data_IF_579769795970
#
_entry.id   IF_579769795970
#
_cell.length_a   1.000
_cell.length_b   1.000
_cell.length_c   1.000
_cell.angle_alpha   90.00
_cell.angle_beta   90.00
_cell.angle_gamma   90.00
#
_symmetry.space_group_name_H-M   'P 1'
#
loop_
_entity.id
_entity.type
_entity.pdbx_description
1 polymer ?
#
# COMPACT_ATOMS: atom_id res chain seq x y z
N UNK A 1 -60.97 31.09 2.18
CA UNK A 1 -60.69 30.53 0.79
C UNK A 1 -59.31 31.10 0.94
N UNK A 2 -58.32 30.20 0.94
CA UNK A 2 -56.64 30.61 0.80
C UNK A 2 -55.66 29.58 0.93
N UNK A 3 -55.69 28.47 0.07
CA UNK A 3 -54.89 27.64 0.01
C UNK A 3 -53.50 27.84 -0.07
N UNK A 4 -52.89 26.93 0.75
CA UNK A 4 -51.71 26.75 1.06
C UNK A 4 -50.93 26.46 0.11
N UNK A 5 -49.59 26.46 -0.53
CA UNK A 5 -48.55 26.37 -1.45
C UNK A 5 -47.77 25.83 -0.61
N UNK A 6 -47.36 24.55 0.01
CA UNK A 6 -46.18 23.76 0.32
C UNK A 6 -46.21 22.72 -0.44
N UNK A 7 -44.96 22.54 -1.30
CA UNK A 7 -44.38 21.74 -1.65
C UNK A 7 -43.56 21.54 -2.43
N UNK A 8 -42.14 21.03 -2.22
CA UNK A 8 -40.98 21.24 -3.18
C UNK A 8 -39.59 21.52 -2.83
N UNK A 9 -38.99 21.06 -1.81
CA UNK A 9 -37.37 21.37 -1.77
C UNK A 9 -36.99 20.35 -0.78
N UNK A 10 -37.10 19.02 -0.45
CA UNK A 10 -36.33 18.17 0.14
C UNK A 10 -36.33 16.84 -0.59
N UNK A 11 -36.79 16.47 -2.08
CA UNK A 11 -36.34 15.48 -2.58
C UNK A 11 -35.07 15.44 -3.29
N UNK A 12 -34.50 16.84 -3.57
CA UNK A 12 -33.17 16.84 -4.58
C UNK A 12 -31.65 16.42 -4.14
N UNK A 13 -31.51 16.71 -2.79
CA UNK A 13 -30.37 16.44 -1.53
C UNK A 13 -30.26 14.75 -1.71
N UNK A 14 -31.28 13.91 -1.45
CA UNK A 14 -30.68 12.71 -1.16
C UNK A 14 -30.67 12.10 -2.09
N UNK A 15 -31.28 12.45 -3.63
CA UNK A 15 -30.84 11.45 -5.32
C UNK A 15 -29.78 11.95 -5.52
N UNK A 16 -29.49 13.39 -4.83
CA UNK A 16 -27.89 13.69 -6.08
C UNK A 16 -26.50 12.73 -5.68
N UNK A 17 -26.69 12.81 -3.87
CA UNK A 17 -26.07 11.82 -3.32
C UNK A 17 -25.66 10.02 -3.50
N UNK A 18 -27.07 9.57 -3.62
CA UNK A 18 -27.04 8.18 -3.81
C UNK A 18 -26.90 7.87 -5.43
N UNK A 19 -26.69 8.29 -6.48
CA UNK A 19 -26.45 9.09 -8.28
C UNK A 19 -24.88 8.93 -8.04
N UNK A 20 -24.66 9.97 -6.98
CA UNK A 20 -22.95 10.01 -7.65
C UNK A 20 -21.66 9.03 -6.95
N UNK A 21 -22.47 7.93 -5.72
CA UNK A 21 -21.97 6.93 -5.11
C UNK A 21 -21.77 6.04 -6.21
N UNK A 22 -23.78 6.03 -6.74
CA UNK A 22 -23.44 4.71 -7.85
C UNK A 22 -22.73 4.93 -9.40
N UNK A 23 -22.65 6.42 -9.79
CA UNK A 23 -21.72 6.38 -10.66
C UNK A 23 -20.16 6.85 -10.53
N UNK A 24 -20.39 6.33 -9.38
CA UNK A 24 -18.51 6.32 -9.51
C UNK A 24 -17.89 5.11 -8.95
N UNK A 25 -19.45 4.19 -8.38
CA UNK A 25 -18.93 2.70 -8.01
C UNK A 25 -18.81 1.94 -9.49
N UNK A 26 -20.20 2.03 -10.28
CA UNK A 26 -20.72 1.84 -11.86
C UNK A 26 -19.01 2.62 -12.89
N UNK A 27 -18.92 3.55 -12.81
CA UNK A 27 -17.53 3.95 -13.82
C UNK A 27 -16.24 3.47 -13.20
N UNK A 28 -15.83 2.90 -11.80
CA UNK A 28 -14.96 2.10 -10.88
C UNK A 28 -15.25 0.65 -11.85
N UNK A 29 -16.24 0.18 -11.88
CA UNK A 29 -16.53 -0.89 -12.37
C UNK A 29 -16.03 -1.27 -13.53
N UNK A 30 -16.79 -0.52 -14.24
CA UNK A 30 -16.63 -0.49 -16.30
C UNK A 30 -15.61 0.06 -16.68
N UNK A 31 -14.48 0.39 -15.67
CA UNK A 31 -13.29 1.04 -16.32
C UNK A 31 -12.08 0.01 -15.20
N UNK A 32 -11.97 -0.75 -14.25
CA UNK A 32 -11.00 -1.12 -13.84
C UNK A 32 -10.93 -2.52 -14.99
N UNK A 33 -12.02 -3.05 -15.27
CA UNK A 33 -12.16 -4.75 -16.42
C UNK A 33 -11.24 -4.55 -17.76
N UNK A 34 -10.72 -3.47 -17.80
CA UNK A 34 -9.56 -3.00 -18.58
C UNK A 34 -7.85 -3.09 -18.32
N UNK A 35 -7.80 -4.31 -19.07
CA UNK A 35 -6.28 -5.01 -18.74
C UNK A 35 -5.13 -3.53 -18.40
N UNK A 36 -4.61 -3.49 -17.66
CA UNK A 36 -3.25 -2.23 -17.26
C UNK A 36 -2.50 -2.48 -18.04
N UNK A 37 -1.83 -2.27 -18.88
CA UNK A 37 -0.38 -2.24 -20.24
C UNK A 37 0.59 -1.77 -19.29
N UNK A 38 1.70 -2.20 -19.34
CA UNK A 38 2.99 -1.71 -18.26
C UNK A 38 3.17 -0.90 -19.62
N UNK A 39 3.23 0.66 -18.89
CA UNK A 39 3.37 1.57 -19.09
C UNK A 39 4.49 2.32 -19.52
N UNK A 40 5.40 1.20 -19.11
CA UNK A 40 7.19 1.57 -18.23
C UNK A 40 7.20 2.78 -17.44
N UNK A 41 5.96 2.82 -16.54
CA UNK A 41 5.76 3.60 -15.90
C UNK A 41 5.88 3.21 -14.00
N UNK A 42 6.73 3.94 -13.54
CA UNK A 42 7.05 3.76 -11.81
C UNK A 42 5.65 4.11 -10.82
N UNK A 43 5.06 4.21 -10.18
CA UNK A 43 4.56 5.07 -8.77
C UNK A 43 5.11 4.49 -7.74
N UNK A 44 5.30 5.52 -7.31
CA UNK A 44 6.71 5.61 -5.88
C UNK A 44 5.21 6.87 -5.26
N UNK A 45 5.63 5.82 -3.94
CA UNK A 45 5.28 6.28 -2.55
C UNK A 45 6.02 7.17 -1.99
N UNK A 46 6.59 8.48 -2.32
CA UNK A 46 7.41 9.27 -1.93
C UNK A 46 7.11 9.92 -0.85
N UNK A 47 7.38 9.07 1.11
CA UNK A 47 6.67 9.15 1.92
C UNK A 47 7.36 10.28 2.86
N UNK A 48 8.48 11.03 2.79
CA UNK A 48 8.52 12.04 3.28
C UNK A 48 8.61 13.08 2.85
N UNK A 49 8.56 13.28 1.17
CA UNK A 49 8.32 14.30 0.93
C UNK A 49 6.62 14.58 0.82
N UNK A 50 5.75 13.80 1.22
CA UNK A 50 4.50 13.70 1.55
C UNK A 50 3.86 13.87 -0.23
N UNK A 51 4.31 12.95 -1.24
CA UNK A 51 3.40 12.52 -2.08
C UNK A 51 3.54 11.46 -3.20
N UNK A 52 2.92 11.21 -3.53
CA UNK A 52 2.65 10.02 -4.65
C UNK A 52 3.01 10.44 -6.12
N UNK A 53 4.41 9.87 -6.64
CA UNK A 53 4.64 10.45 -8.19
C UNK A 53 4.51 8.94 -9.45
N UNK A 54 3.94 9.44 -10.21
CA UNK A 54 4.42 8.51 -11.35
C UNK A 54 5.25 8.76 -12.46
N UNK A 55 6.66 8.25 -12.52
CA UNK A 55 7.53 8.05 -13.22
C UNK A 55 8.17 7.89 -14.09
N UNK A 56 8.37 8.20 -15.48
CA UNK A 56 8.42 7.19 -16.42
C UNK A 56 10.23 6.85 -16.27
N UNK A 57 10.36 5.62 -16.40
CA UNK A 57 11.40 4.69 -16.49
C UNK A 57 12.69 5.21 -17.30
N UNK A 58 12.36 5.60 -18.53
CA UNK A 58 13.18 5.81 -19.66
C UNK A 58 14.11 7.63 -19.53
N UNK A 59 12.55 8.23 -18.82
CA UNK A 59 13.53 9.82 -18.89
C UNK A 59 13.47 10.43 -17.56
N UNK A 60 13.08 9.68 -16.56
CA UNK A 60 13.46 9.85 -15.11
C UNK A 60 12.35 10.88 -14.77
N UNK A 61 11.14 11.45 -15.96
CA UNK A 61 10.46 12.64 -15.12
C UNK A 61 9.11 11.96 -14.73
N UNK A 62 8.69 12.87 -13.89
CA UNK A 62 7.49 12.57 -13.08
C UNK A 62 6.69 13.36 -14.16
N UNK A 63 5.90 12.53 -14.20
CA UNK A 63 4.16 12.47 -15.20
C UNK A 63 2.72 12.98 -14.74
N UNK A 64 3.03 12.02 -13.59
CA UNK A 64 1.67 12.85 -12.43
C UNK A 64 2.45 12.50 -11.46
N UNK A 65 1.44 13.28 -10.26
CA UNK A 65 1.85 13.33 -9.15
C UNK A 65 0.71 13.69 -8.17
N UNK A 66 0.51 13.20 -6.80
CA UNK A 66 -0.40 13.99 -5.94
C UNK A 66 0.31 13.98 -4.36
N UNK A 67 -0.51 15.07 -3.78
CA UNK A 67 0.75 16.03 -2.36
C UNK A 67 1.27 16.80 -3.54
N UNK A 68 1.04 17.81 -1.98
CA UNK A 68 1.43 18.99 -2.23
C UNK A 68 3.34 19.62 -1.26
N UNK A 69 3.39 18.24 -0.83
CA UNK A 69 4.31 18.44 0.51
C UNK A 69 4.22 18.98 1.94
N UNK A 70 2.72 19.24 2.16
CA UNK A 70 2.23 19.46 3.70
C UNK A 70 2.30 18.51 4.42
N UNK A 71 2.42 19.15 5.28
CA UNK A 71 3.16 18.12 6.68
C UNK A 71 0.98 17.71 7.48
N UNK A 72 0.00 18.78 6.81
CA UNK A 72 -1.37 18.45 7.45
C UNK A 72 -1.92 17.79 5.99
N UNK A 73 -2.94 16.71 6.31
CA UNK A 73 -4.07 16.28 5.45
C UNK A 73 -5.17 16.96 5.32
N UNK A 74 -5.34 16.90 3.79
CA UNK A 74 -6.48 17.92 3.75
C UNK A 74 -6.79 17.51 1.97
N UNK A 75 -7.33 17.90 1.05
CA UNK A 75 -7.78 17.58 0.04
C UNK A 75 -6.88 17.53 -1.30
N UNK A 76 -5.72 17.80 -1.32
CA UNK A 76 -4.65 17.73 -1.93
C UNK A 76 -3.41 17.16 -1.85
N UNK A 77 -3.24 16.86 -0.64
CA UNK A 77 -2.50 16.26 0.38
C UNK A 77 -2.51 15.03 1.16
N UNK A 78 -1.36 14.60 1.54
CA UNK A 78 -1.63 12.93 2.08
C UNK A 78 0.00 13.06 2.71
N UNK A 79 0.00 12.66 3.91
CA UNK A 79 1.46 13.09 5.18
C UNK A 79 2.20 11.48 5.60
N UNK A 80 2.85 11.07 5.16
CA UNK A 80 3.65 10.06 5.59
C UNK A 80 3.30 8.67 4.35
N UNK A 81 3.04 8.60 3.55
CA UNK A 81 2.17 8.16 2.56
C UNK A 81 3.39 6.65 2.35
N UNK A 82 2.70 5.90 2.65
CA UNK A 82 3.15 4.25 2.92
C UNK A 82 2.94 3.23 1.87
N UNK A 83 2.05 3.96 0.84
CA UNK A 83 1.22 2.96 -0.32
C UNK A 83 0.49 3.66 -1.52
N UNK A 84 0.61 3.35 -2.42
CA UNK A 84 -0.25 3.71 -3.60
C UNK A 84 0.11 2.40 -4.45
N UNK A 85 -1.13 2.63 -5.19
CA UNK A 85 -1.91 1.67 -6.07
C UNK A 85 -2.55 1.82 -7.32
N UNK A 86 -2.01 1.99 -8.67
CA UNK A 86 -2.96 1.95 -9.41
C UNK A 86 -3.56 0.85 -10.38
N UNK A 87 -5.03 1.79 -10.86
CA UNK A 87 -6.08 0.52 -11.37
C UNK A 87 -7.01 1.56 -12.05
N UNK A 88 -6.78 1.02 -13.33
CA UNK A 88 -6.92 1.95 -14.20
C UNK A 88 -6.83 3.57 -14.46
N UNK A 89 -7.71 3.92 -14.23
CA UNK A 89 -7.13 5.63 -14.45
C UNK A 89 -7.19 6.29 -12.89
N UNK A 90 -7.88 5.57 -12.10
CA UNK A 90 -7.94 5.75 -10.62
C UNK A 90 -5.47 5.64 -9.77
N UNK A 91 -5.63 6.26 -8.65
CA UNK A 91 -4.74 5.63 -8.21
C UNK A 91 -5.30 5.60 -6.30
N UNK A 92 -5.38 4.45 -5.66
CA UNK A 92 -5.38 4.09 -4.24
C UNK A 92 -4.21 4.52 -2.92
N UNK A 93 -4.50 5.44 -2.43
CA UNK A 93 -3.56 5.78 -1.64
C UNK A 93 -3.66 5.87 0.12
N UNK A 94 -2.19 5.45 0.61
CA UNK A 94 -2.29 5.38 1.80
C UNK A 94 -1.67 6.16 2.98
N UNK A 95 -2.34 6.96 3.21
CA UNK A 95 -1.94 8.27 4.21
C UNK A 95 -1.73 7.69 5.79
N UNK A 96 -0.49 7.03 5.86
CA UNK A 96 0.04 6.51 7.15
C UNK A 96 0.25 7.38 8.15
N UNK A 97 0.74 8.69 7.40
CA UNK A 97 1.29 9.71 8.67
C UNK A 97 3.21 10.05 8.71
N UNK A 98 3.55 10.43 9.10
CA UNK A 98 4.81 10.46 9.94
C UNK A 98 4.76 10.70 11.56
N UNK A 99 5.90 9.55 11.83
CA UNK A 99 6.07 10.16 13.68
C UNK A 99 7.16 11.18 13.83
N UNK A 100 7.11 11.49 15.31
CA UNK A 100 7.81 12.63 15.37
C UNK A 100 9.04 12.32 15.13
N UNK A 101 9.79 13.94 14.33
CA UNK A 101 10.98 13.46 14.53
C UNK A 101 12.11 12.65 13.50
N UNK A 102 11.14 12.22 12.33
CA UNK A 102 11.23 11.87 11.10
C UNK A 102 11.21 13.17 9.84
N UNK A 103 11.93 13.27 8.85
CA UNK A 103 11.49 14.15 7.64
C UNK A 103 10.03 14.00 7.70
N UNK A 104 9.74 15.06 6.83
CA UNK A 104 8.20 15.79 6.20
C UNK A 104 7.40 15.66 7.55
N UNK A 105 7.83 15.99 8.33
CA UNK A 105 7.07 16.15 9.85
C UNK A 105 7.21 17.48 10.72
N UNK A 106 6.73 18.76 10.41
CA UNK A 106 7.05 19.71 11.31
C UNK A 106 6.69 19.63 13.12
N UNK A 107 5.59 18.80 13.23
CA UNK A 107 5.32 18.43 14.79
C UNK A 107 6.45 17.09 14.94
N UNK A 108 7.79 17.79 15.91
CA UNK A 108 8.63 16.88 16.58
C UNK A 108 8.25 16.05 17.61
N UNK A 109 7.09 16.13 18.27
CA UNK A 109 6.90 15.89 19.44
C UNK A 109 5.66 14.78 19.04
N UNK A 110 4.62 15.30 18.32
CA UNK A 110 3.08 14.44 18.30
C UNK A 110 3.35 13.43 16.84
N UNK A 111 4.24 13.71 15.95
CA UNK A 111 4.14 13.64 14.78
C UNK A 111 3.39 14.20 13.90
N UNK A 112 2.84 13.50 12.87
CA UNK A 112 2.26 14.56 11.58
C UNK A 112 1.17 13.37 11.16
N UNK A 113 -0.28 12.95 11.75
CA UNK A 113 -0.96 11.72 11.11
C UNK A 113 -1.41 12.35 10.17
N UNK A 114 -1.80 11.46 9.23
CA UNK A 114 -3.01 11.22 8.25
C UNK A 114 -4.23 10.24 8.48
N UNK A 115 -3.89 9.28 8.45
CA UNK A 115 -4.74 7.70 9.20
C UNK A 115 -6.23 7.70 7.93
N UNK A 116 -5.60 7.88 7.31
CA UNK A 116 -6.46 7.61 5.48
C UNK A 116 -5.96 6.86 4.21
N UNK A 117 -7.46 6.26 4.36
CA UNK A 117 -6.91 5.33 2.85
C UNK A 117 -8.12 5.88 1.97
N UNK A 118 -7.71 6.67 0.45
CA UNK A 118 -8.66 7.51 -0.54
C UNK A 118 -8.25 7.00 -1.93
N UNK A 119 -8.99 7.31 -2.62
CA UNK A 119 -8.95 7.08 -3.73
C UNK A 119 -9.23 8.38 -4.94
N UNK A 120 -7.98 8.85 -5.70
CA UNK A 120 -8.20 9.86 -6.28
C UNK A 120 -8.41 9.71 -7.70
N UNK A 121 -9.15 10.82 -8.20
CA UNK A 121 -9.60 10.23 -9.69
C UNK A 121 -7.68 11.25 -10.36
N UNK A 122 -7.84 10.98 -11.87
CA UNK A 122 -6.59 11.54 -12.53
C UNK A 122 -6.53 12.51 -12.58
N UNK A 123 -7.33 13.82 -12.17
CA UNK A 123 -7.02 15.54 -11.79
C UNK A 123 -6.81 15.58 -10.36
N UNK A 124 -6.42 14.50 -9.65
CA UNK A 124 -6.27 14.66 -7.99
C UNK A 124 -7.56 14.85 -7.42
N UNK A 125 -8.57 14.21 -7.75
CA UNK A 125 -9.97 14.86 -6.52
C UNK A 125 -9.87 13.62 -5.96
N UNK A 126 -10.26 13.79 -4.48
CA UNK A 126 -10.43 12.62 -3.82
C UNK A 126 -11.74 12.30 -4.22
N UNK A 127 -12.07 11.27 -4.67
CA UNK A 127 -13.46 10.73 -4.97
C UNK A 127 -14.22 9.18 -3.87
N UNK A 128 -13.10 8.67 -3.13
CA UNK A 128 -13.37 7.95 -2.11
C UNK A 128 -12.45 8.09 -1.15
N UNK A 129 -12.71 7.82 0.22
CA UNK A 129 -11.90 8.16 1.19
C UNK A 129 -12.10 7.09 2.52
N UNK A 130 -11.61 6.31 3.57
CA UNK A 130 -11.86 5.67 4.40
C UNK A 130 -11.11 5.93 5.56
N UNK A 131 -11.38 6.39 6.62
CA UNK A 131 -10.53 6.95 7.57
C UNK A 131 -10.42 8.65 7.69
N UNK A 132 -10.04 9.29 8.62
CA UNK A 132 -10.19 10.87 8.96
C UNK A 132 -9.23 11.05 8.71
N UNK A 133 -9.32 12.48 8.30
CA UNK A 133 -7.60 13.09 8.19
C UNK A 133 -7.36 13.61 10.01
N UNK A 134 -6.04 12.90 10.14
CA UNK A 134 -5.03 13.49 11.24
C UNK A 134 -5.90 12.96 12.34
N UNK A 135 -7.03 12.18 11.89
CA UNK A 135 -7.46 11.03 13.16
C UNK A 135 -7.09 9.85 13.31
N UNK A 136 -6.44 9.62 14.39
CA UNK A 136 -6.28 7.95 14.92
C UNK A 136 -7.16 7.53 15.03
N UNK A 137 -7.63 6.14 15.34
CA UNK A 137 -8.52 5.43 15.82
C UNK A 137 -8.62 4.19 15.23
N UNK A 138 -9.62 3.21 16.00
CA UNK A 138 -10.44 2.29 15.62
C UNK A 138 -12.21 1.97 15.61
N UNK A 139 -12.66 2.90 15.99
CA UNK A 139 -14.73 2.96 15.41
C UNK A 139 -14.87 3.28 13.76
N UNK A 140 -16.11 3.13 13.51
CA UNK A 140 -16.51 3.44 12.30
C UNK A 140 -15.61 4.51 11.79
N UNK A 141 -14.90 4.04 10.31
CA UNK A 141 -14.40 5.36 9.53
C UNK A 141 -13.36 5.54 10.40
N UNK A 142 -11.97 4.96 11.32
CA UNK A 142 -11.53 5.04 11.72
C UNK A 142 -10.08 4.28 11.21
N UNK A 143 -9.07 4.99 11.08
CA UNK A 143 -7.66 4.15 11.06
C UNK A 143 -6.48 4.20 12.10
N UNK A 144 -5.38 3.85 12.67
CA UNK A 144 -4.55 4.12 12.73
C UNK A 144 -3.55 3.37 12.34
N UNK A 145 -2.50 4.53 11.77
CA UNK A 145 -1.01 3.98 11.03
C UNK A 145 -1.53 3.07 9.70
N UNK A 146 -2.60 3.23 8.94
CA UNK A 146 -2.46 2.35 7.15
C UNK A 146 -1.74 2.60 6.90
N UNK A 147 -0.84 1.09 6.46
CA UNK A 147 0.26 1.36 5.88
C UNK A 147 0.12 0.50 4.47
N UNK A 148 -1.10 -0.43 3.90
CA UNK A 148 -1.05 -0.66 2.79
C UNK A 148 -2.45 -0.51 2.65
N UNK A 149 -2.95 -0.27 1.58
CA UNK A 149 -4.12 -0.66 0.77
C UNK A 149 -4.20 -1.28 -1.08
N UNK A 150 -5.45 -2.23 -0.80
CA UNK A 150 -5.31 -2.93 -2.32
C UNK A 150 -6.96 -2.68 -2.65
N UNK A 151 -6.65 -1.97 -3.72
CA UNK A 151 -8.31 -2.56 -4.74
C UNK A 151 -8.66 -3.69 -5.16
N UNK A 152 -9.66 -4.21 -4.57
CA UNK A 152 -10.28 -5.95 -5.23
C UNK A 152 -11.41 -5.55 -5.57
N UNK A 153 -11.76 -6.69 -6.74
CA UNK A 153 -13.44 -6.20 -7.26
C UNK A 153 -13.88 -7.41 -6.33
N UNK A 154 -12.96 -8.83 -6.42
CA UNK A 154 -13.60 -10.06 -5.63
C UNK A 154 -12.66 -10.20 -4.42
N UNK A 155 -13.04 -10.50 -3.25
CA UNK A 155 -12.80 -11.48 -2.26
C UNK A 155 -13.31 -12.44 -1.66
N UNK A 156 -12.97 -13.37 -1.42
CA UNK A 156 -13.44 -14.91 -0.89
C UNK A 156 -14.11 -14.31 -0.53
N UNK A 157 -16.28 -14.86 -1.00
CA UNK A 157 -17.04 -14.66 -0.46
C UNK A 157 -17.49 -13.25 0.08
N UNK A 158 -16.85 -12.37 -0.90
CA UNK A 158 -17.36 -10.85 -0.78
C UNK A 158 -17.46 -10.58 -2.24
N UNK A 159 -18.17 -10.85 -2.92
CA UNK A 159 -18.49 -9.91 -3.87
C UNK A 159 -18.52 -8.47 -4.19
N UNK A 160 -17.52 -7.82 -5.45
CA UNK A 160 -18.07 -6.45 -5.70
C UNK A 160 -16.81 -5.98 -4.94
N UNK A 161 -16.72 -4.52 -5.17
CA UNK A 161 -15.72 -3.84 -4.94
C UNK A 161 -15.48 -3.25 -3.60
N UNK A 162 -14.08 -3.59 -3.23
CA UNK A 162 -13.42 -3.38 -1.31
C UNK A 162 -12.21 -2.69 -1.68
N UNK A 163 -11.81 -2.33 -0.51
CA UNK A 163 -10.49 -2.11 -0.05
C UNK A 163 -10.22 -2.91 0.93
N UNK A 164 -8.84 -3.62 1.08
CA UNK A 164 -8.28 -4.22 1.71
C UNK A 164 -7.01 -3.67 2.12
N UNK A 165 -7.02 -3.32 3.29
CA UNK A 165 -6.28 -1.99 4.61
C UNK A 165 -5.41 -3.06 5.34
N UNK A 166 -4.19 -2.72 5.21
CA UNK A 166 -3.27 -3.50 6.70
C UNK A 166 -3.21 -1.78 7.77
N UNK A 167 -4.11 -1.99 8.77
CA UNK A 167 -4.40 -0.95 9.75
C UNK A 167 -3.74 -1.13 10.91
N UNK A 168 -2.20 -0.79 10.89
CA UNK A 168 -1.30 -1.30 11.66
C UNK A 168 -1.17 -1.38 13.13
N UNK A 169 -1.57 -0.03 13.54
CA UNK A 169 -1.66 0.54 15.01
C UNK A 169 -2.48 -0.17 15.36
N UNK A 170 -3.80 -0.30 14.88
CA UNK A 170 -4.81 -1.62 15.30
C UNK A 170 -4.63 -2.77 15.22
N UNK A 171 -3.96 -3.27 14.92
CA UNK A 171 -3.24 -4.77 14.97
C UNK A 171 -4.11 -5.45 14.10
N UNK A 172 -4.58 -5.10 12.92
CA UNK A 172 -5.56 -6.02 12.00
C UNK A 172 -5.17 -5.56 10.66
N UNK A 173 -5.68 -6.67 9.82
CA UNK A 173 -5.93 -6.21 8.13
C UNK A 173 -7.54 -6.35 7.92
N UNK A 174 -7.94 -5.43 7.47
CA UNK A 174 -9.78 -5.58 7.33
C UNK A 174 -10.09 -5.06 5.93
N UNK A 175 -11.15 -5.67 5.39
CA UNK A 175 -11.66 -5.14 4.11
C UNK A 175 -12.68 -4.70 4.63
N UNK A 176 -12.71 -3.68 3.85
CA UNK A 176 -14.05 -2.01 3.33
C UNK A 176 -14.95 -2.30 2.72
N UNK A 177 -15.86 -2.15 2.60
CA UNK A 177 -16.63 -2.10 1.05
C UNK A 177 -17.00 -0.27 0.61
N UNK A 178 -17.23 -0.02 -0.42
CA UNK A 178 -17.43 1.61 -0.61
C UNK A 178 -18.13 2.23 0.34
N UNK A 179 -19.34 1.25 0.78
CA UNK A 179 -20.48 2.24 1.73
C UNK A 179 -19.64 1.71 3.09
N UNK A 180 -18.67 2.26 3.41
CA UNK A 180 -17.65 2.21 4.72
C UNK A 180 -17.85 1.19 5.63
N UNK A 181 -18.20 -0.18 5.28
CA UNK A 181 -18.43 -0.97 6.07
C UNK A 181 -17.08 -2.12 6.18
N UNK A 182 -16.43 -2.39 7.10
CA UNK A 182 -15.76 -3.14 7.52
C UNK A 182 -16.26 -4.81 7.29
N UNK A 183 -16.65 -5.71 6.10
CA UNK A 183 -17.13 -7.17 5.99
C UNK A 183 -16.01 -7.81 6.21
N UNK A 184 -14.86 -7.92 6.11
CA UNK A 184 -13.87 -8.72 6.84
C UNK A 184 -12.64 -8.42 8.07
N UNK A 185 -12.72 -9.17 8.75
CA UNK A 185 -10.80 -9.15 9.40
C UNK A 185 -10.29 -10.15 10.04
N UNK A 186 -8.89 -9.50 9.87
CA UNK A 186 -8.40 -10.66 10.50
C UNK A 186 -7.44 -9.96 11.64
N UNK A 187 -7.22 -10.47 12.67
CA UNK A 187 -6.25 -9.35 14.20
C UNK A 187 -7.38 -9.20 14.94
N UNK A 188 -6.97 -9.00 16.02
CA UNK A 188 -8.04 -8.49 17.66
C UNK A 188 -7.24 -7.64 17.24
N UNK A 189 -8.64 -6.23 17.14
CA UNK A 189 -8.08 -4.90 17.35
C UNK A 189 -7.83 -4.62 18.41
N UNK A 190 -6.66 -3.81 18.53
CA UNK A 190 -5.93 -3.22 19.53
C UNK A 190 -4.97 -4.23 20.18
N UNK A 191 -4.94 -5.84 20.05
CA UNK A 191 -4.57 -6.73 20.39
C UNK A 191 -3.46 -7.10 19.70
N UNK A 192 -1.71 -7.04 20.01
CA UNK A 192 -1.01 -7.55 19.53
C UNK A 192 -0.64 -8.75 20.38
N UNK A 193 0.25 -9.53 19.66
CA UNK A 193 0.53 -11.15 19.62
C UNK A 193 0.73 -12.19 18.35
N UNK A 194 1.03 -13.49 18.89
CA UNK A 194 1.16 -14.22 18.01
C UNK A 194 0.15 -15.32 18.12
N UNK A 195 -0.95 -15.31 18.77
CA UNK A 195 -1.95 -16.25 18.92
C UNK A 195 -2.64 -16.15 18.00
N UNK A 196 -3.78 -17.02 17.92
CA UNK A 196 -4.93 -17.30 16.77
C UNK A 196 -5.68 -16.31 16.65
N UNK A 197 -5.86 -15.00 15.52
CA UNK A 197 -6.72 -14.03 15.53
C UNK A 197 -5.64 -12.86 15.61
N UNK A 198 -4.47 -12.79 16.27
CA UNK A 198 -3.80 -12.04 16.98
C UNK A 198 -2.74 -11.90 15.69
N UNK A 199 -1.87 -10.34 15.52
CA UNK A 199 -0.86 -9.61 14.56
C UNK A 199 -0.34 -8.76 15.78
N UNK A 200 0.97 -8.04 15.05
CA UNK A 200 1.52 -7.25 15.51
C UNK A 200 2.49 -6.58 14.66
N UNK A 201 1.76 -5.24 14.18
CA UNK A 201 2.23 -4.13 13.46
C UNK A 201 1.85 -4.66 12.29
N UNK A 202 0.76 -5.49 11.44
CA UNK A 202 0.95 -5.96 10.38
C UNK A 202 1.17 -5.02 9.27
N UNK A 203 2.26 -5.19 8.27
CA UNK A 203 2.76 -4.44 7.56
C UNK A 203 2.00 -4.52 5.74
N UNK A 204 1.40 -5.41 5.37
CA UNK A 204 0.81 -5.93 4.23
C UNK A 204 -0.11 -6.66 4.50
N UNK A 205 -1.15 -6.93 3.29
CA UNK A 205 -2.05 -8.21 3.37
C UNK A 205 -2.14 -8.23 1.65
N UNK A 206 -1.88 -9.94 1.03
CA UNK A 206 -2.42 -9.97 -0.61
C UNK A 206 -3.00 -10.63 -0.14
N UNK A 207 -3.60 -11.13 -1.12
CA UNK A 207 -5.15 -11.57 -1.48
C UNK A 207 -4.35 -13.05 -3.44
N UNK A 208 -4.11 -14.37 -2.14
CA UNK A 208 -3.57 -15.05 -3.12
C UNK A 208 -4.55 -16.09 -4.32
N UNK A 209 -4.03 -16.37 -5.45
CA UNK A 209 -5.20 -17.13 -6.51
C UNK A 209 -5.86 -17.85 -5.84
N UNK A 210 -5.09 -18.86 -4.86
CA UNK A 210 -6.27 -20.09 -3.94
C UNK A 210 -7.09 -19.21 -2.93
N UNK A 211 -7.15 -17.89 -2.92
CA UNK A 211 -7.65 -16.87 -2.25
C UNK A 211 -7.92 -16.78 -0.38
N UNK A 212 -6.53 -17.53 0.03
CA UNK A 212 -5.60 -17.38 1.21
C UNK A 212 -5.08 -15.67 0.60
N UNK A 213 -4.91 -15.54 2.04
CA UNK A 213 -4.63 -14.02 2.02
C UNK A 213 -3.56 -14.34 3.13
N UNK A 214 -2.12 -13.82 2.71
CA UNK A 214 -0.58 -13.20 2.80
C UNK A 214 -0.14 -12.40 3.79
N UNK A 215 0.33 -12.24 4.78
CA UNK A 215 0.19 -11.09 5.92
C UNK A 215 1.66 -11.40 6.34
N UNK A 216 2.04 -9.91 6.37
CA UNK A 216 3.64 -9.48 6.53
C UNK A 216 3.49 -8.70 8.25
N UNK A 217 3.30 -9.95 9.02
CA UNK A 217 3.05 -9.93 10.54
C UNK A 217 4.39 -9.06 11.29
N UNK A 218 4.57 -7.79 10.52
CA UNK A 218 6.43 -7.44 10.93
C UNK A 218 6.85 -7.29 12.62
N UNK A 219 6.32 -7.26 13.23
CA UNK A 219 7.02 -7.11 14.70
C UNK A 219 6.92 -8.62 15.36
N UNK A 220 6.49 -9.41 14.36
CA UNK A 220 6.45 -11.05 15.37
C UNK A 220 6.93 -11.52 14.11
N UNK A 221 8.04 -11.05 13.32
CA UNK A 221 9.48 -11.45 12.34
C UNK A 221 8.75 -12.44 11.48
N UNK A 222 7.83 -12.58 11.11
CA UNK A 222 7.02 -13.73 10.05
C UNK A 222 6.23 -13.24 9.06
N UNK A 223 6.19 -13.80 8.28
CA UNK A 223 5.12 -13.86 6.94
C UNK A 223 3.86 -15.06 7.24
N UNK A 224 2.34 -14.53 7.66
CA UNK A 224 1.31 -15.69 7.43
C UNK A 224 0.81 -15.63 6.58
N UNK A 225 0.83 -17.49 5.86
CA UNK A 225 -0.80 -17.50 5.10
C UNK A 225 -1.85 -17.86 5.64
N UNK A 226 -3.10 -17.14 5.54
CA UNK A 226 -4.20 -18.05 6.53
C UNK A 226 -5.23 -17.75 5.56
N UNK A 227 -6.20 -18.85 5.49
CA UNK A 227 -7.72 -19.06 5.12
C UNK A 227 -8.71 -17.88 5.10
N UNK A 228 -10.04 -17.43 4.44
CA UNK A 228 -10.34 -15.87 4.52
C UNK A 228 -11.31 -16.87 5.99
N UNK A 229 -11.54 -17.58 6.68
CA UNK A 229 -11.84 -18.09 7.75
C UNK A 229 -10.94 -17.74 8.91
N UNK A 230 -10.14 -17.11 8.46
CA UNK A 230 -8.54 -16.99 9.74
C UNK A 230 -7.88 -18.29 10.12
N UNK A 231 -8.35 -19.40 9.26
CA UNK A 231 -7.67 -20.51 9.34
C UNK A 231 -5.73 -20.43 9.19
N UNK A 232 -4.85 -20.26 10.29
CA UNK A 232 -2.82 -19.98 9.79
C UNK A 232 -2.77 -21.69 8.82
N UNK A 233 -2.85 -21.09 7.76
CA UNK A 233 -2.02 -22.47 6.83
C UNK A 233 -0.45 -22.70 6.66
N UNK A 234 -0.11 -21.25 6.96
CA UNK A 234 1.59 -21.24 6.84
C UNK A 234 2.42 -20.25 7.44
N UNK A 235 3.86 -20.27 8.07
CA UNK A 235 4.59 -19.57 8.37
C UNK A 235 5.50 -19.75 7.84
N UNK A 236 5.69 -18.29 7.50
CA UNK A 236 7.21 -17.53 6.80
C UNK A 236 8.52 -17.13 7.35
N UNK A 237 9.28 -17.58 7.98
CA UNK A 237 10.68 -17.23 8.92
C UNK A 237 11.75 -16.72 8.16
N UNK A 238 11.98 -17.32 7.06
CA UNK A 238 13.38 -17.62 6.35
C UNK A 238 14.50 -18.45 7.15
N UNK A 239 13.68 -19.70 7.52
CA UNK A 239 14.35 -20.45 8.63
C UNK A 239 14.52 -20.01 9.76
N UNK A 240 13.88 -18.60 10.31
CA UNK A 240 13.99 -18.14 11.45
C UNK A 240 15.04 -17.04 11.62
N UNK A 241 15.57 -16.42 10.41
CA UNK A 241 15.96 -15.16 10.22
C UNK A 241 15.66 -14.51 10.27
N UNK A 242 14.46 -13.86 9.90
CA UNK A 242 13.50 -12.72 9.21
C UNK A 242 13.49 -11.52 10.88
N UNK A 243 13.76 -10.82 10.44
CA UNK A 243 13.16 -9.14 11.24
C UNK A 243 12.76 -8.61 10.70
N UNK A 244 11.39 -8.05 10.88
CA UNK A 244 11.26 -6.21 10.90
C UNK A 244 10.44 -7.24 9.23
N UNK A 245 9.44 -7.96 9.21
CA UNK A 245 8.81 -8.62 7.82
C UNK A 245 7.84 -7.40 7.39
N UNK A 246 7.96 -6.12 6.21
CA UNK A 246 7.68 -5.23 6.08
C UNK A 246 6.78 -5.48 5.27
N UNK A 247 6.87 -6.25 4.33
CA UNK A 247 6.06 -6.78 2.56
C UNK A 247 6.36 -8.00 2.80
N UNK A 248 5.11 -8.61 1.73
CA UNK A 248 5.45 -9.98 1.64
C UNK A 248 4.44 -10.15 0.02
N UNK A 249 5.14 -10.72 -0.91
CA UNK A 249 4.40 -11.34 -2.07
C UNK A 249 4.06 -12.49 -2.24
N UNK A 250 3.32 -13.67 -2.98
CA UNK A 250 3.44 -15.00 -3.24
C UNK A 250 4.41 -14.79 -5.24
N UNK A 251 5.14 -15.77 -5.37
CA UNK A 251 5.99 -15.25 -6.81
C UNK A 251 4.68 -16.57 -7.31
N UNK A 252 4.65 -16.61 -8.92
CA UNK A 252 4.25 -17.44 -9.92
C UNK A 252 4.86 -19.22 -9.79
N UNK A 253 6.48 -18.76 -9.14
CA UNK A 253 6.90 -20.05 -9.31
C UNK A 253 6.53 -20.71 -7.40
N UNK A 254 5.41 -20.17 -6.89
CA UNK A 254 5.26 -20.74 -5.63
C UNK A 254 6.20 -20.31 -4.40
N UNK A 255 7.41 -19.57 -4.87
CA UNK A 255 7.81 -19.07 -3.47
C UNK A 255 7.53 -17.78 -3.15
N UNK A 256 7.62 -17.09 -1.90
CA UNK A 256 7.27 -16.51 -1.51
C UNK A 256 8.73 -14.89 -1.28
N UNK A 257 8.86 -13.93 -1.64
CA UNK A 257 9.70 -12.78 -1.52
C UNK A 257 8.61 -11.97 -0.92
N UNK A 258 9.81 -11.32 0.49
CA UNK A 258 10.03 -10.63 1.72
C UNK A 258 10.35 -9.78 1.86
N UNK A 259 10.57 -8.49 1.98
CA UNK A 259 10.91 -7.75 2.64
C UNK A 259 11.56 -7.75 4.39
N UNK A 260 12.58 -8.12 4.37
CA UNK A 260 13.64 -8.60 5.16
C UNK A 260 14.16 -7.12 5.87
N UNK A 261 13.22 -6.25 6.64
CA UNK A 261 13.70 -5.24 6.49
C UNK A 261 14.81 -4.10 7.59
N UNK A 262 14.58 -5.30 8.87
CA UNK A 262 15.41 -4.91 9.95
C UNK A 262 17.00 -5.35 9.80
N UNK A 263 17.14 -6.69 8.91
CA UNK A 263 18.22 -7.15 7.66
C UNK A 263 18.77 -6.63 6.88
N UNK A 264 18.20 -5.54 6.59
CA UNK A 264 18.41 -4.69 5.63
C UNK A 264 18.41 -5.90 3.92
N UNK A 265 17.47 -6.35 3.71
CA UNK A 265 17.49 -7.34 2.58
C UNK A 265 16.57 -7.84 2.35
N UNK A 266 16.27 -8.14 1.02
CA UNK A 266 15.29 -8.62 0.45
C UNK A 266 15.54 -9.88 0.21
N UNK A 267 14.70 -11.18 0.39
CA UNK A 267 14.83 -12.59 0.14
C UNK A 267 13.32 -13.32 -0.28
N UNK A 268 14.27 -14.34 -1.27
CA UNK A 268 13.22 -15.45 -1.54
C UNK A 268 13.38 -16.56 -1.07
N UNK A 269 11.88 -17.03 -0.48
CA UNK A 269 11.50 -18.03 0.13
C UNK A 269 10.92 -19.21 -0.46
N UNK A 270 11.53 -20.80 -0.77
CA UNK A 270 10.80 -22.14 -0.90
C UNK A 270 10.11 -22.31 -0.37
N UNK A 271 8.85 -22.92 -0.75
CA UNK A 271 7.71 -23.99 -0.20
C UNK A 271 8.34 -24.69 1.25
N UNK A 272 9.76 -24.87 1.75
CA UNK A 272 10.22 -25.36 2.96
C UNK A 272 10.54 -24.11 3.72
N UNK A 273 10.41 -22.80 3.88
CA UNK A 273 11.03 -21.82 4.12
C UNK A 273 12.46 -21.51 4.24
N UNK A 274 12.59 -22.07 3.04
CA UNK A 274 14.39 -22.11 2.90
C UNK A 274 14.67 -20.62 1.79
N UNK A 275 15.86 -20.15 2.59
CA UNK A 275 15.91 -18.89 1.38
C UNK A 275 16.63 -19.06 -0.36
N UNK A 276 16.07 -19.16 -1.22
CA UNK A 276 16.56 -19.60 -2.49
C UNK A 276 17.30 -18.09 -2.79
N UNK A 277 17.13 -16.94 -2.93
CA UNK A 277 17.92 -15.87 -2.98
C UNK A 277 17.59 -14.96 -2.53
N UNK A 278 18.45 -13.62 -2.39
CA UNK A 278 18.61 -12.50 -1.62
C UNK A 278 18.89 -11.31 -2.33
N UNK A 279 18.94 -10.12 -1.74
CA UNK A 279 19.24 -9.29 -2.00
C UNK A 279 20.01 -8.02 -0.81
N UNK A 280 21.22 -7.84 -0.74
CA UNK A 280 21.07 -6.75 0.68
C UNK A 280 21.46 -5.56 0.40
N UNK A 281 20.59 -4.53 0.69
CA UNK A 281 20.90 -3.17 0.15
C UNK A 281 21.98 -2.54 0.55
N UNK A 282 22.53 -2.55 2.07
CA UNK A 282 24.06 -2.09 2.55
C UNK A 282 25.14 -2.36 1.71
N UNK A 283 24.77 -3.07 0.79
CA UNK A 283 26.64 -3.36 0.23
C UNK A 283 27.47 -2.70 -0.33
N UNK A 284 26.54 -1.82 -1.16
CA UNK A 284 27.46 -0.49 -2.05
C UNK A 284 28.25 0.53 -1.15
N UNK A 285 28.74 1.03 -1.30
CA UNK A 285 29.24 1.82 -1.01
C UNK A 285 28.82 3.66 -1.13
N UNK A 286 28.88 3.49 0.11
CA UNK A 286 27.80 5.24 0.54
C UNK A 286 26.25 5.15 0.88
N UNK A 287 26.18 3.69 1.01
CA UNK A 287 24.76 3.15 1.45
C UNK A 287 24.44 3.63 3.19
N UNK A 288 23.39 3.74 3.15
CA UNK A 288 22.63 3.99 4.79
C UNK A 288 23.31 2.62 5.75
N UNK A 289 23.95 3.29 6.63
CA UNK A 289 24.16 1.48 7.25
C UNK A 289 22.93 0.46 7.82
N UNK A 290 21.67 1.20 8.05
CA UNK A 290 20.24 0.87 8.19
C UNK A 290 19.02 0.93 6.66
N UNK A 291 19.46 0.60 5.66
CA UNK A 291 18.64 1.13 4.62
C UNK A 291 16.83 0.95 4.71
N UNK A 292 16.88 -0.33 5.58
CA UNK A 292 15.25 -0.77 5.92
C UNK A 292 14.63 -0.77 5.11
N UNK A 293 15.02 -1.72 3.58
CA UNK A 293 13.89 -1.85 2.30
C UNK A 293 12.56 -2.02 2.90
N UNK A 294 11.81 -1.64 2.52
CA UNK A 294 9.76 -1.68 2.46
C UNK A 294 9.26 -2.32 1.96
N UNK A 295 9.56 -2.47 0.73
CA UNK A 295 8.69 -3.03 -0.45
C UNK A 295 10.00 -3.91 -1.52
N UNK A 296 9.32 -4.83 -1.76
CA UNK A 296 9.87 -5.48 -2.90
C UNK A 296 9.02 -6.27 -3.68
N UNK A 297 8.97 -5.74 -5.25
CA UNK A 297 8.14 -6.37 -5.82
C UNK A 297 8.54 -7.39 -7.10
N UNK A 298 8.77 -8.58 -7.50
CA UNK A 298 9.27 -9.20 -8.29
C UNK A 298 8.33 -8.74 -9.72
N UNK A 299 9.01 -8.10 -10.96
CA UNK A 299 8.78 -8.27 -12.31
C UNK A 299 8.16 -9.58 -13.44
N UNK A 300 7.72 -8.85 -14.24
CA UNK A 300 7.44 -9.99 -15.02
C UNK A 300 8.67 -10.38 -16.05
N UNK A 301 9.39 -9.42 -16.08
CA UNK A 301 10.77 -9.71 -16.81
C UNK A 301 11.79 -10.95 -15.95
N UNK A 302 11.33 -11.03 -14.61
CA UNK A 302 11.81 -11.83 -13.50
C UNK A 302 13.15 -10.56 -12.43
N UNK A 303 13.08 -9.42 -12.91
CA UNK A 303 13.83 -8.62 -11.93
C UNK A 303 13.17 -8.27 -11.01
N UNK A 304 13.60 -7.89 -9.80
CA UNK A 304 13.18 -6.97 -8.68
C UNK A 304 13.44 -5.59 -8.02
N UNK A 305 12.27 -5.12 -8.43
CA UNK A 305 11.47 -3.55 -7.96
C UNK A 305 11.74 -3.02 -6.61
N UNK A 306 12.67 -2.49 -6.15
CA UNK A 306 13.05 -2.73 -4.28
C UNK A 306 13.11 -0.99 -4.26
N UNK A 307 11.90 -0.80 -3.04
CA UNK A 307 11.83 0.38 -2.03
C UNK A 307 13.03 0.51 -0.89
N UNK A 308 14.23 1.01 -1.52
CA UNK A 308 15.19 1.14 -0.74
C UNK A 308 15.54 2.53 0.20
N UNK A 309 14.62 1.97 1.38
CA UNK A 309 13.79 3.75 1.70
C UNK A 309 14.50 4.78 2.67
N UNK A 310 15.49 3.86 3.12
CA UNK A 310 16.91 4.93 4.06
C UNK A 310 18.14 5.15 3.24
N UNK A 311 17.79 4.73 1.77
CA UNK A 311 18.85 5.21 0.75
C UNK A 311 18.44 5.55 -0.09
N UNK A 312 17.20 6.46 0.01
CA UNK A 312 16.49 8.01 -0.08
C UNK A 312 16.40 7.16 -2.21
N UNK A 313 16.26 5.76 -2.40
CA UNK A 313 15.89 5.56 -3.69
C UNK A 313 14.67 4.10 -3.95
N UNK A 314 15.07 3.96 -5.00
CA UNK A 314 13.97 2.90 -6.05
C UNK A 314 14.99 2.34 -7.03
N UNK A 315 15.28 1.43 -6.98
CA UNK A 315 16.03 0.29 -7.83
C UNK A 315 15.32 -0.91 -8.25
N UNK A 316 15.81 -1.36 -9.36
CA UNK A 316 15.15 -2.44 -10.08
C UNK A 316 16.99 -3.02 -9.90
N UNK A 317 16.55 -4.58 -9.60
CA UNK A 317 17.95 -5.73 -9.64
C UNK A 317 17.66 -6.46 -10.45
N UNK A 318 18.60 -7.36 -11.50
CA UNK A 318 18.57 -8.42 -12.08
C UNK A 318 18.50 -9.50 -10.88
N UNK A 319 18.12 -10.57 -11.47
CA UNK A 319 18.59 -12.34 -10.50
C UNK A 319 19.91 -12.50 -10.53
N UNK A 320 20.85 -11.73 -10.82
CA UNK A 320 22.26 -11.79 -10.23
C UNK A 320 22.81 -10.69 -9.53
N UNK A 321 21.74 -9.67 -9.00
CA UNK A 321 21.95 -8.75 -8.04
C UNK A 321 22.56 -7.21 -8.62
N UNK A 322 22.47 -7.16 -9.91
CA UNK A 322 23.20 -5.82 -10.63
C UNK A 322 22.13 -5.18 -10.81
N UNK A 323 21.98 -3.65 -10.41
CA UNK A 323 21.11 -2.43 -10.69
C UNK A 323 21.03 -2.05 -12.13
N UNK A 324 19.56 -2.54 -12.80
CA UNK A 324 18.95 -1.94 -14.03
C UNK A 324 18.70 -0.73 -14.19
N UNK A 325 17.53 0.15 -13.03
CA UNK A 325 16.95 0.71 -13.18
C UNK A 325 17.15 1.55 -11.84
N UNK A 326 17.14 2.67 -11.49
CA UNK A 326 17.50 3.61 -10.48
C UNK A 326 16.25 4.86 -10.22
N UNK A 327 15.68 5.63 -9.46
CA UNK A 327 15.52 6.19 -9.08
C UNK A 327 15.85 6.79 -7.95
N UNK A 328 16.03 8.21 -7.83
CA UNK A 328 16.25 8.76 -6.65
C UNK A 328 17.73 8.61 -6.05
N UNK A 329 18.62 9.61 -5.69
CA UNK A 329 19.90 9.18 -5.33
C UNK A 329 20.46 8.68 -4.00
N UNK A 330 21.83 7.30 -3.69
CA UNK A 330 22.00 6.82 -2.96
C UNK A 330 22.41 7.62 -1.61
N UNK A 331 21.49 7.45 -0.88
CA UNK A 331 22.12 7.72 0.68
C UNK A 331 21.66 9.48 0.79
N UNK A 332 20.92 10.17 -0.16
CA UNK A 332 20.42 11.21 -0.59
C UNK A 332 19.42 12.16 -0.97
N UNK A 333 18.82 12.12 0.75
CA UNK A 333 17.25 12.63 0.36
C UNK A 333 16.96 14.00 -0.35
N UNK A 334 16.23 14.58 -1.11
CA UNK A 334 15.86 15.54 -1.88
C UNK A 334 14.24 15.43 -2.35
N UNK A 335 14.19 16.70 -2.73
CA UNK A 335 12.90 16.69 -3.66
C UNK A 335 12.57 17.14 -5.09
N UNK A 336 13.84 17.51 -5.48
CA UNK A 336 13.75 18.02 -6.48
C UNK A 336 14.25 16.70 -7.79
N UNK A 337 14.66 17.08 -8.85
CA UNK A 337 14.46 16.32 -10.18
C UNK A 337 15.21 15.00 -9.85
N UNK A 338 14.55 13.74 -10.13
CA UNK A 338 15.15 12.35 -9.86
C UNK A 338 15.17 12.31 -8.41
N UNK A 339 15.14 13.45 -7.62
CA UNK A 339 15.44 12.87 -6.02
C UNK A 339 13.82 12.34 -5.57
N UNK A 340 14.62 11.21 -4.30
CA UNK A 340 13.46 11.09 -3.29
C UNK A 340 13.82 11.51 -1.42
N UNK A 341 12.77 10.95 -1.04
CA UNK A 341 12.89 10.67 0.62
C UNK A 341 12.04 9.79 1.15
N UNK A 342 13.20 8.77 1.36
CA UNK A 342 12.31 7.73 2.15
C UNK A 342 11.14 7.12 1.33
N UNK A 343 11.58 6.51 0.19
CA UNK A 343 10.30 5.96 -0.70
C UNK A 343 9.91 4.60 -0.12
N UNK A 344 8.56 4.53 0.24
CA UNK A 344 8.26 3.45 1.34
C UNK A 344 7.62 2.41 -0.04
N UNK A 345 7.18 2.48 -0.88
CA UNK A 345 6.58 1.43 -1.90
C UNK A 345 6.82 2.15 -3.47
N UNK A 346 6.81 1.18 -4.03
CA UNK A 346 7.39 1.55 -5.78
C UNK A 346 6.64 0.25 -6.46
N UNK A 347 6.10 0.14 -7.07
CA UNK A 347 5.02 -0.25 -8.37
C UNK A 347 5.27 -0.17 -9.92
N UNK A 348 5.31 -0.80 -10.42
CA UNK A 348 5.44 -0.69 -12.13
C UNK A 348 3.92 -0.96 -12.25
N UNK A 349 3.33 -0.26 -13.11
CA UNK A 349 2.38 0.23 -13.37
C UNK A 349 1.75 -1.01 -14.83
N UNK A 350 0.87 -1.90 -14.19
CA UNK A 350 0.55 -2.67 -15.07
C UNK A 350 1.18 -3.89 -14.72
N UNK A 351 2.13 -4.19 -13.94
CA UNK A 351 2.81 -5.32 -13.84
C UNK A 351 2.53 -5.74 -12.42
N UNK A 352 1.49 -6.92 -12.49
CA UNK A 352 1.14 -7.33 -11.16
C UNK A 352 1.79 -8.90 -10.80
N UNK A 353 2.81 -8.87 -11.43
CA UNK A 353 3.36 -10.04 -10.72
C UNK A 353 3.78 -10.70 -9.82
N UNK A 354 3.17 -11.31 -8.92
CA UNK A 354 3.34 -11.67 -7.28
C UNK A 354 1.88 -10.90 -6.70
N UNK A 355 1.94 -9.91 -7.25
CA UNK A 355 1.06 -9.00 -6.40
C UNK A 355 -0.32 -9.45 -6.76
N UNK A 356 -1.21 -9.08 -5.64
CA UNK A 356 -2.78 -8.90 -5.76
C UNK A 356 -3.35 -8.24 -6.82
N UNK A 357 -3.49 -8.43 -8.09
CA UNK A 357 -4.45 -7.60 -9.09
C UNK A 357 -5.50 -7.09 -8.91
N UNK A 358 -5.61 -5.47 -8.69
CA UNK A 358 -7.00 -4.86 -8.50
C UNK A 358 -7.89 -5.31 -9.35
N UNK A 359 -8.30 -5.74 -10.12
CA UNK A 359 -9.26 -6.96 -10.85
C UNK A 359 -9.07 -8.34 -11.12
N UNK A 360 -9.76 -8.96 -10.98
CA UNK A 360 -9.75 -10.46 -12.06
C UNK A 360 -9.50 -10.30 -13.41
N UNK A 361 -8.29 -10.21 -14.11
CA UNK A 361 -7.87 -10.44 -15.74
C UNK A 361 -9.08 -11.41 -16.35
N UNK A 362 -9.72 -12.63 -15.65
CA UNK A 362 -10.63 -13.61 -16.60
C UNK A 362 -11.62 -12.59 -17.13
#
# INVERSE_FOLDING_TARGET
MRRMLFKHKLVHSVVTGLVVAGVAAGVLYSRAAAAQSDTGHVLIADQFNNRVIEVDRKTHKVVWHFGNGSDLPGPHSVVGVNDAERFGPFTLISGTGTPPGLPGCSDTVNGCPDNRVFIVDPNGTIIWQYGQAGVSGAGPNQLNTPVQALFLINFPYHPGPHVLIADQANQRVILVNLHHRIVWQYGTTGVSGMGPNQLNNPNSGEVLENGHILIADESNDRVIEIRPNGTLVKTFTAGGTVSGAAFASRLPNGDTLISDSNNNRIVEVNGNDQVVWQYVTNLQAGSNPSPAPTRAVRLHNGDTLISDQFNDRVIEVDKAGHIVFQQGDLNMPGDGFNDLNGPYDAKQIGDFTGLTPPFDPD
#
